data_IF_965448146856
#
_entry.id   IF_965448146856
#
_cell.length_a   1.000
_cell.length_b   1.000
_cell.length_c   1.000
_cell.angle_alpha   90.00
_cell.angle_beta   90.00
_cell.angle_gamma   90.00
#
_symmetry.space_group_name_H-M   'P 1'
#
loop_
_entity.id
_entity.type
_entity.pdbx_description
1 polymer ?
#
# COMPACT_ATOMS: atom_id res chain seq x y z
N UNK A 1 11.30 -32.77 -0.23
CA UNK A 1 11.70 -31.31 0.06
C UNK A 1 11.75 -30.18 0.42
N UNK A 2 11.58 -28.74 1.33
CA UNK A 2 11.24 -27.61 1.17
C UNK A 2 11.89 -26.83 0.23
N UNK A 3 12.18 -26.18 -0.81
CA UNK A 3 13.17 -25.58 -1.73
C UNK A 3 14.25 -24.74 -0.65
N UNK A 4 13.24 -23.83 0.27
CA UNK A 4 13.78 -23.41 1.54
C UNK A 4 15.02 -24.18 2.01
N UNK A 5 15.15 -25.31 2.76
CA UNK A 5 15.55 -26.30 2.94
C UNK A 5 17.17 -26.61 2.50
N UNK A 6 17.78 -25.65 1.60
CA UNK A 6 18.71 -25.62 0.70
C UNK A 6 19.55 -24.28 1.15
N UNK A 7 21.11 -25.04 1.41
CA UNK A 7 21.49 -23.42 1.53
C UNK A 7 21.42 -22.80 0.61
N UNK A 8 21.23 -22.88 -0.45
CA UNK A 8 20.67 -21.70 -1.94
C UNK A 8 19.49 -20.78 -1.43
N UNK A 9 18.59 -21.38 -1.22
CA UNK A 9 17.18 -21.26 -0.86
C UNK A 9 16.92 -20.30 0.45
N UNK A 10 17.89 -20.03 1.69
CA UNK A 10 18.56 -19.21 2.25
C UNK A 10 19.31 -18.19 1.80
N UNK A 11 20.19 -18.29 0.86
CA UNK A 11 21.05 -17.40 0.22
C UNK A 11 20.25 -16.59 -0.39
N UNK A 12 19.07 -16.84 -1.31
CA UNK A 12 18.33 -16.03 -2.32
C UNK A 12 17.75 -15.44 -1.29
N UNK A 13 16.57 -15.49 0.20
CA UNK A 13 16.04 -15.09 1.16
C UNK A 13 16.76 -14.37 1.31
N UNK A 14 18.21 -14.29 2.01
CA UNK A 14 19.26 -13.18 2.22
C UNK A 14 19.02 -11.74 1.31
N UNK A 15 19.91 -12.33 0.02
CA UNK A 15 19.53 -11.34 -1.16
C UNK A 15 18.71 -10.46 -1.07
N UNK A 16 17.25 -10.82 -0.95
CA UNK A 16 15.99 -10.54 -1.38
C UNK A 16 15.98 -9.43 -0.13
N UNK A 17 16.54 -10.03 1.08
CA UNK A 17 16.07 -8.92 2.23
C UNK A 17 17.16 -8.19 2.32
N UNK A 18 18.21 -8.33 1.58
CA UNK A 18 19.16 -7.07 1.20
C UNK A 18 18.65 -6.15 0.20
N UNK A 19 18.73 -6.27 -0.85
CA UNK A 19 18.02 -5.82 -2.07
C UNK A 19 16.99 -5.11 -1.33
N UNK A 20 15.96 -5.42 -0.61
CA UNK A 20 14.76 -4.75 -0.18
C UNK A 20 14.89 -3.80 0.85
N UNK A 21 15.91 -3.86 1.90
CA UNK A 21 16.60 -3.16 3.28
C UNK A 21 16.52 -1.68 3.11
N UNK A 22 17.28 -1.08 2.24
CA UNK A 22 17.03 0.25 1.51
C UNK A 22 15.79 0.48 1.59
N UNK A 23 14.73 -0.16 0.71
CA UNK A 23 13.13 0.39 0.63
C UNK A 23 12.55 0.14 1.80
N UNK A 24 12.81 -0.91 2.46
CA UNK A 24 11.97 -1.26 3.56
C UNK A 24 12.15 -0.19 4.72
N UNK A 25 14.08 0.43 5.00
CA UNK A 25 13.95 1.91 5.66
C UNK A 25 13.27 3.29 5.48
N UNK A 26 12.97 2.86 3.98
CA UNK A 26 12.74 4.44 3.38
C UNK A 26 11.19 4.07 3.88
N UNK A 27 10.39 3.41 3.55
CA UNK A 27 8.94 3.26 3.88
C UNK A 27 8.66 2.84 5.13
N UNK A 28 9.28 2.45 6.22
CA UNK A 28 9.55 2.51 7.85
C UNK A 28 9.23 4.46 7.88
N UNK A 29 10.24 5.03 7.40
CA UNK A 29 10.26 6.46 7.61
C UNK A 29 9.20 7.32 7.32
N UNK A 30 8.41 6.83 6.44
CA UNK A 30 7.17 7.28 5.60
C UNK A 30 5.96 7.03 6.20
N UNK A 31 5.86 5.43 7.00
CA UNK A 31 4.96 5.30 8.17
C UNK A 31 4.82 6.46 9.19
N UNK A 32 5.91 6.45 9.64
CA UNK A 32 6.65 6.79 10.99
C UNK A 32 6.18 8.64 10.83
N UNK A 33 6.64 9.49 9.52
CA UNK A 33 6.10 11.01 9.48
C UNK A 33 4.86 11.62 8.63
N UNK A 34 4.03 10.50 8.34
CA UNK A 34 3.75 10.56 7.16
C UNK A 34 2.05 10.63 7.85
N UNK A 35 1.17 11.68 7.32
CA UNK A 35 -0.59 11.90 8.13
C UNK A 35 -0.93 10.70 7.44
N UNK A 36 -0.67 10.51 6.18
CA UNK A 36 -1.75 9.78 5.20
C UNK A 36 -1.14 7.82 5.16
N UNK A 37 -0.14 7.61 5.68
CA UNK A 37 -0.01 6.37 5.28
C UNK A 37 0.71 5.47 6.81
N UNK A 38 -0.08 6.15 7.84
CA UNK A 38 0.67 5.80 9.27
C UNK A 38 -0.37 4.27 9.46
N UNK A 39 -1.23 3.49 8.84
CA UNK A 39 -1.98 2.25 8.52
C UNK A 39 -1.03 1.44 8.05
N UNK A 40 -0.01 2.11 7.30
CA UNK A 40 1.34 0.97 6.61
C UNK A 40 1.68 0.15 7.51
N UNK A 41 1.84 0.15 9.02
CA UNK A 41 2.52 -0.65 9.70
C UNK A 41 1.74 -1.83 9.83
N UNK A 42 0.30 -1.54 10.28
CA UNK A 42 -0.29 -2.89 10.26
C UNK A 42 -1.10 -3.45 9.44
N UNK A 43 -0.44 -3.18 8.16
CA UNK A 43 -0.62 -4.40 6.65
C UNK A 43 -0.27 -5.59 6.44
N UNK A 44 1.37 -5.38 7.07
CA UNK A 44 2.27 -6.69 6.88
C UNK A 44 1.57 -7.62 8.31
N UNK A 45 1.50 -7.44 9.29
CA UNK A 45 0.95 -7.57 10.57
C UNK A 45 -0.01 -8.68 10.20
N UNK A 46 -1.28 -7.56 9.41
CA UNK A 46 -2.48 -8.60 9.09
C UNK A 46 -2.43 -9.57 7.86
N UNK A 47 -1.91 -9.21 6.56
CA UNK A 47 -1.03 -9.91 5.91
C UNK A 47 -0.15 -11.49 6.90
N UNK A 48 0.46 -11.22 7.51
CA UNK A 48 1.07 -12.41 8.34
C UNK A 48 0.31 -12.95 9.39
N UNK A 49 -0.69 -12.69 9.35
CA UNK A 49 -1.99 -13.19 10.22
C UNK A 49 -2.84 -14.16 9.36
N UNK A 50 -3.32 -13.35 8.14
CA UNK A 50 -4.21 -13.78 7.31
C UNK A 50 -3.69 -15.34 6.66
N UNK A 51 -2.29 -15.45 6.25
CA UNK A 51 -1.34 -16.40 6.34
C UNK A 51 -1.65 -17.50 6.91
N UNK A 52 -1.12 -16.96 8.68
CA UNK A 52 -1.43 -17.65 9.65
C UNK A 52 -2.18 -18.59 9.12
N UNK A 53 -3.65 -17.92 9.45
CA UNK A 53 -5.06 -18.44 9.16
C UNK A 53 -5.03 -19.33 8.54
N UNK A 54 -4.47 -19.14 7.57
CA UNK A 54 -4.59 -20.34 6.14
C UNK A 54 -3.36 -21.59 6.55
N UNK A 55 -2.85 -21.81 7.32
CA UNK A 55 -2.01 -22.86 7.77
C UNK A 55 -2.09 -24.28 7.55
N UNK A 56 -4.01 -24.44 8.04
CA UNK A 56 -4.22 -25.50 8.00
C UNK A 56 -4.40 -26.12 6.35
N UNK A 57 -4.95 -25.18 5.37
CA UNK A 57 -4.98 -25.58 3.98
C UNK A 57 -3.82 -25.79 3.32
N UNK A 58 -2.72 -24.74 3.46
CA UNK A 58 -1.38 -25.31 3.06
C UNK A 58 -0.68 -25.67 3.25
N UNK A 59 -0.92 -26.87 4.65
CA UNK A 59 -0.06 -28.27 5.28
C UNK A 59 -0.73 -29.13 4.74
N UNK A 60 -1.78 -29.10 3.87
CA UNK A 60 -2.87 -30.33 2.99
C UNK A 60 -2.25 -30.01 1.97
N UNK A 61 -2.23 -29.33 1.18
CA UNK A 61 -1.29 -28.87 -0.33
C UNK A 61 0.06 -29.24 -0.11
N UNK A 62 0.86 -30.15 -0.62
CA UNK A 62 2.21 -30.39 -0.72
C UNK A 62 3.02 -29.42 -1.42
N UNK A 63 3.97 -28.80 -1.19
CA UNK A 63 4.39 -27.78 -2.18
C UNK A 63 5.39 -28.17 -3.35
N UNK A 64 5.12 -27.23 -4.14
CA UNK A 64 5.47 -27.62 -5.84
C UNK A 64 5.83 -26.14 -6.15
N UNK A 65 7.13 -26.93 -6.94
CA UNK A 65 8.26 -25.87 -7.01
C UNK A 65 7.56 -25.74 -9.18
N UNK A 66 6.70 -23.66 -9.21
CA UNK A 66 6.39 -23.48 -10.45
C UNK A 66 7.83 -22.57 -10.97
N UNK A 67 8.22 -23.20 -12.48
CA UNK A 67 8.49 -22.42 -13.13
C UNK A 67 7.72 -21.10 -13.71
N UNK A 68 6.63 -21.07 -13.68
CA UNK A 68 6.12 -20.05 -14.09
C UNK A 68 6.14 -19.05 -13.09
N UNK A 69 6.67 -18.89 -12.31
CA UNK A 69 6.78 -18.08 -11.17
C UNK A 69 8.18 -16.96 -11.47
N UNK A 70 8.87 -17.71 -12.46
CA UNK A 70 10.10 -16.90 -12.81
C UNK A 70 9.50 -15.71 -13.41
N UNK A 71 8.31 -16.42 -14.54
CA UNK A 71 7.75 -15.08 -15.53
C UNK A 71 7.10 -13.74 -14.25
N UNK A 72 7.04 -13.98 -13.29
CA UNK A 72 6.68 -12.66 -11.97
C UNK A 72 7.72 -11.95 -11.81
N UNK A 73 8.68 -12.97 -10.93
CA UNK A 73 9.76 -12.78 -10.24
C UNK A 73 10.71 -11.31 -11.14
N UNK A 74 11.42 -12.20 -11.84
CA UNK A 74 12.12 -11.66 -13.28
C UNK A 74 12.05 -10.26 -13.46
N UNK A 75 10.55 -10.01 -13.83
CA UNK A 75 10.06 -8.63 -14.11
C UNK A 75 10.01 -7.82 -13.44
N UNK A 76 9.52 -8.40 -12.03
CA UNK A 76 9.34 -7.75 -10.79
C UNK A 76 10.57 -7.21 -10.04
N UNK A 77 11.55 -7.67 -10.33
CA UNK A 77 12.93 -7.40 -9.81
C UNK A 77 13.86 -6.62 -11.01
N UNK A 78 13.32 -6.81 -11.91
CA UNK A 78 13.75 -5.58 -13.12
C UNK A 78 12.89 -4.58 -12.86
N UNK A 79 11.72 -4.69 -12.75
CA UNK A 79 11.27 -3.32 -12.56
C UNK A 79 11.47 -2.48 -11.17
N UNK A 80 11.80 -3.75 -10.02
CA UNK A 80 12.63 -2.91 -8.25
C UNK A 80 13.34 -2.27 -9.08
N UNK A 81 14.65 -2.67 -9.70
CA UNK A 81 15.83 -2.23 -9.86
C UNK A 81 15.84 -1.02 -10.44
N UNK A 82 14.87 -0.80 -11.71
CA UNK A 82 14.78 0.39 -12.78
C UNK A 82 14.04 1.29 -11.79
N UNK A 83 13.35 1.06 -11.35
CA UNK A 83 12.81 2.02 -9.99
C UNK A 83 13.69 2.19 -8.78
N UNK A 84 14.70 2.06 -8.38
CA UNK A 84 15.50 2.18 -7.75
C UNK A 84 16.24 3.36 -8.24
N UNK A 85 17.38 2.73 -9.41
CA UNK A 85 18.00 3.61 -10.63
C UNK A 85 16.96 5.06 -10.84
N UNK A 86 15.48 5.02 -10.96
CA UNK A 86 14.62 6.17 -11.46
C UNK A 86 14.41 6.92 -10.33
N UNK A 87 14.44 6.80 -8.74
CA UNK A 87 14.48 7.20 -7.76
C UNK A 87 12.70 7.18 -7.75
N UNK A 88 12.38 6.29 -8.47
CA UNK A 88 10.58 6.19 -8.05
C UNK A 88 10.03 4.91 -7.10
N UNK A 89 10.17 5.94 -5.68
CA UNK A 89 9.66 5.17 -5.22
C UNK A 89 8.49 4.12 -4.66
N UNK A 90 7.63 4.91 -5.27
CA UNK A 90 5.81 4.30 -5.26
C UNK A 90 6.00 2.89 -5.70
N UNK A 91 6.63 2.87 -7.33
CA UNK A 91 7.14 2.09 -8.17
C UNK A 91 7.92 0.58 -7.84
N UNK A 92 8.55 1.21 -6.86
CA UNK A 92 9.52 0.14 -5.82
C UNK A 92 8.80 -1.08 -4.87
N UNK A 93 7.58 -0.37 -4.50
CA UNK A 93 7.02 -0.73 -3.34
C UNK A 93 5.94 -1.80 -4.30
N UNK A 94 5.40 -1.63 -5.50
CA UNK A 94 4.39 -2.63 -6.23
C UNK A 94 5.38 -3.71 -6.52
N UNK A 95 6.72 -3.14 -7.29
CA UNK A 95 7.25 -4.46 -7.70
C UNK A 95 8.04 -5.11 -6.53
N UNK A 96 8.09 -5.06 -5.30
CA UNK A 96 8.70 -5.56 -4.51
C UNK A 96 7.40 -6.84 -4.25
N UNK A 97 5.95 -5.97 -3.73
CA UNK A 97 5.34 -7.04 -3.73
C UNK A 97 4.97 -7.93 -5.11
N UNK A 98 5.25 -7.66 -6.07
CA UNK A 98 5.21 -8.57 -7.52
C UNK A 98 6.66 -10.10 -7.35
N UNK A 99 7.50 -9.08 -6.96
CA UNK A 99 8.44 -10.16 -6.40
C UNK A 99 8.17 -11.20 -5.39
N UNK A 100 7.68 -10.42 -4.25
CA UNK A 100 6.85 -11.51 -3.42
C UNK A 100 5.49 -12.87 -3.73
N UNK A 101 5.17 -12.13 -4.62
CA UNK A 101 4.10 -13.14 -5.47
C UNK A 101 4.46 -14.09 -6.01
N UNK A 102 5.69 -13.87 -7.40
CA UNK A 102 6.61 -14.77 -8.10
C UNK A 102 7.50 -15.52 -6.90
N UNK A 103 7.82 -15.55 -6.23
CA UNK A 103 8.26 -16.19 -4.88
C UNK A 103 7.47 -17.18 -4.61
N UNK A 104 6.52 -16.71 -4.39
CA UNK A 104 5.18 -17.51 -3.41
C UNK A 104 4.64 -18.65 -4.78
N UNK A 105 4.90 -18.34 -6.09
CA UNK A 105 4.17 -18.96 -7.08
C UNK A 105 5.42 -20.09 -7.47
N UNK A 106 6.91 -19.41 -7.53
CA UNK A 106 8.23 -20.38 -7.60
C UNK A 106 7.99 -21.50 -7.12
N UNK A 107 8.00 -20.93 -5.43
CA UNK A 107 8.18 -21.60 -3.93
C UNK A 107 7.44 -22.62 -3.60
N UNK A 108 6.01 -22.21 -4.19
CA UNK A 108 4.98 -23.30 -3.52
C UNK A 108 4.12 -23.20 -4.42
N UNK A 109 3.79 -23.28 -5.72
CA UNK A 109 3.11 -23.37 -6.78
C UNK A 109 2.09 -22.90 -6.85
N UNK A 110 1.25 -22.83 -7.65
CA UNK A 110 -0.25 -22.43 -8.36
C UNK A 110 -1.12 -22.70 -6.92
N UNK A 111 -1.16 -24.00 -6.41
CA UNK A 111 -2.24 -23.62 -5.54
C UNK A 111 -2.44 -23.13 -4.24
N UNK A 112 -1.18 -23.10 -3.45
CA UNK A 112 -0.21 -22.33 -2.81
C UNK A 112 -0.48 -20.85 -2.90
N UNK A 113 -0.08 -20.45 -4.15
CA UNK A 113 -0.68 -19.23 -4.31
C UNK A 113 -1.49 -18.61 -4.69
N UNK A 114 -2.43 -18.95 -5.31
CA UNK A 114 -3.82 -19.09 -4.80
C UNK A 114 -4.50 -18.83 -3.58
N UNK A 115 -4.18 -19.32 -2.98
CA UNK A 115 -4.14 -19.77 -1.28
C UNK A 115 -3.89 -18.47 -0.33
N UNK A 116 -2.43 -18.05 -0.83
CA UNK A 116 -1.68 -16.70 -1.00
C UNK A 116 -2.09 -15.55 -1.39
N UNK A 117 -2.75 -15.19 -2.23
CA UNK A 117 -3.40 -14.14 -3.41
C UNK A 117 -3.65 -12.77 -2.68
N UNK A 118 -4.58 -13.10 -1.28
CA UNK A 118 -5.35 -12.16 -0.88
C UNK A 118 -4.27 -11.72 0.14
N UNK A 119 -3.52 -12.34 0.97
CA UNK A 119 -2.46 -11.66 1.78
C UNK A 119 -1.38 -10.97 0.84
N UNK A 120 -1.20 -11.11 -0.36
CA UNK A 120 -0.19 -10.91 -0.83
C UNK A 120 -0.50 -9.81 -1.26
N UNK A 121 -1.24 -9.61 -2.27
CA UNK A 121 -2.36 -8.37 -2.84
C UNK A 121 -2.68 -7.74 -1.59
N UNK A 122 -3.07 -7.99 -0.44
CA UNK A 122 -3.19 -6.88 0.79
C UNK A 122 -1.70 -6.00 0.91
N UNK A 123 -0.85 -6.80 1.19
CA UNK A 123 0.36 -5.81 0.76
C UNK A 123 0.16 -4.98 -0.08
N UNK A 124 -0.18 -4.49 -1.05
CA UNK A 124 -0.13 -3.31 -1.91
C UNK A 124 -0.97 -2.24 -1.37
N UNK A 125 -1.45 -1.97 -0.25
CA UNK A 125 -2.17 -1.04 0.68
C UNK A 125 -1.38 -0.62 1.92
N UNK A 126 -0.01 -1.03 1.60
CA UNK A 126 0.96 -0.59 2.91
C UNK A 126 2.12 0.59 1.85
N UNK A 127 2.21 0.48 0.30
CA UNK A 127 2.50 1.02 -0.20
C UNK A 127 2.20 2.29 -0.30
N UNK A 128 3.34 3.34 -0.02
CA UNK A 128 2.93 4.87 0.19
C UNK A 128 2.49 5.34 -1.31
N UNK A 129 1.79 6.08 -1.58
CA UNK A 129 1.95 6.34 -3.25
C UNK A 129 2.81 7.81 -3.29
N UNK A 130 2.51 8.56 -4.85
CA UNK A 130 3.56 9.50 -4.54
C UNK A 130 2.94 10.93 -3.93
N UNK A 131 3.88 11.66 -3.62
CA UNK A 131 3.16 12.40 -2.93
C UNK A 131 2.43 13.84 -3.96
N UNK A 132 3.10 13.62 -4.99
CA UNK A 132 2.28 14.21 -6.52
C UNK A 132 0.55 13.91 -6.60
N UNK A 133 0.48 12.63 -6.66
CA UNK A 133 -0.41 11.98 -6.64
C UNK A 133 -1.22 12.17 -5.55
N UNK A 134 -0.98 12.22 -4.18
CA UNK A 134 -1.37 12.32 -3.45
C UNK A 134 -2.44 13.83 -3.04
N UNK A 135 -1.42 14.91 -3.70
CA UNK A 135 -1.57 16.62 -3.73
C UNK A 135 -3.03 16.68 -4.57
N UNK A 136 -2.43 15.84 -6.30
CA UNK A 136 -3.92 15.75 -7.11
C UNK A 136 -4.89 15.28 -6.33
N UNK A 137 -5.08 14.22 -5.62
CA UNK A 137 -6.34 13.32 -5.19
C UNK A 137 -7.08 14.56 -4.45
N UNK A 138 -5.93 14.68 -3.12
CA UNK A 138 -6.62 15.73 -1.58
C UNK A 138 -7.27 17.18 -2.45
N UNK A 139 -6.41 18.14 -3.39
CA UNK A 139 -6.49 19.57 -3.62
C UNK A 139 -8.37 19.36 -3.77
N UNK A 140 -8.45 18.59 -5.09
CA UNK A 140 -10.29 18.39 -5.55
C UNK A 140 -10.95 18.31 -4.30
N UNK A 141 -10.61 17.63 -2.94
CA UNK A 141 -11.27 17.64 -2.55
C UNK A 141 -11.72 18.79 -1.54
N UNK A 142 -10.53 19.32 -0.76
CA UNK A 142 -10.54 20.43 -0.46
C UNK A 142 -11.22 21.75 -0.78
N UNK A 143 -11.08 21.80 -2.32
CA UNK A 143 -11.65 22.71 -2.70
C UNK A 143 -13.13 22.63 -2.72
N UNK A 144 -13.81 20.96 -2.57
CA UNK A 144 -15.03 20.77 -2.36
C UNK A 144 -15.51 21.07 -1.31
N UNK A 145 -14.47 20.97 -0.19
CA UNK A 145 -14.58 20.64 1.04
C UNK A 145 -15.08 22.39 1.69
N UNK A 146 -14.11 23.27 1.08
CA UNK A 146 -14.32 24.95 1.15
C UNK A 146 -15.90 24.76 0.66
N UNK A 147 -15.85 24.77 -0.49
CA UNK A 147 -17.16 25.32 -1.19
C UNK A 147 -18.48 24.91 -0.22
N UNK A 148 -18.84 23.83 0.68
CA UNK A 148 -19.76 23.61 1.09
C UNK A 148 -19.55 24.37 2.46
N UNK A 149 -18.45 24.71 3.38
CA UNK A 149 -18.36 25.27 4.11
C UNK A 149 -18.69 26.38 3.83
N UNK A 150 -17.98 27.17 2.73
CA UNK A 150 -18.45 28.88 2.42
C UNK A 150 -19.97 28.82 2.17
N UNK A 151 -20.99 27.94 1.29
CA UNK A 151 -22.28 28.10 1.08
C UNK A 151 -23.18 27.77 3.16
N UNK A 152 -22.87 26.57 3.92
CA UNK A 152 -22.95 26.74 5.68
C UNK A 152 -23.13 28.00 5.71
N UNK A 153 -21.74 28.89 5.65
CA UNK A 153 -21.39 29.45 6.29
C UNK A 153 -21.82 31.41 5.58
N UNK A 154 -22.35 31.47 4.43
CA UNK A 154 -23.28 32.16 3.29
C UNK A 154 -24.54 32.46 3.95
N UNK A 155 -24.86 30.66 4.41
CA UNK A 155 -26.35 30.60 4.63
C UNK A 155 -26.40 31.07 6.22
N UNK A 156 -25.91 31.47 6.79
CA UNK A 156 -25.63 31.67 8.36
C UNK A 156 -25.86 33.53 8.05
N UNK A 157 -25.54 34.12 6.78
CA UNK A 157 -25.32 35.21 6.89
C UNK A 157 -24.25 35.96 6.91
N UNK A 158 -23.05 35.20 6.99
CA UNK A 158 -21.38 36.10 7.00
C UNK A 158 -21.23 35.62 5.78
N UNK A 159 -20.66 37.22 4.83
CA UNK A 159 -20.48 37.13 4.09
C UNK A 159 -18.73 36.05 3.41
N UNK A 160 -18.58 35.56 2.96
CA UNK A 160 -17.62 34.65 2.46
C UNK A 160 -17.53 34.71 0.68
N UNK A 161 -16.29 35.29 0.62
CA UNK A 161 -15.58 34.52 -0.55
C UNK A 161 -14.34 33.41 -0.75
N UNK A 162 -14.92 32.76 -1.72
CA UNK A 162 -14.09 30.99 -2.15
C UNK A 162 -13.46 31.27 -3.35
N UNK A 163 -11.68 31.52 -2.73
CA UNK A 163 -10.61 31.51 -3.73
C UNK A 163 -9.77 29.71 -3.22
N UNK A 164 -10.49 29.10 -4.08
CA UNK A 164 -9.87 27.80 -4.39
C UNK A 164 -10.18 27.21 -3.02
N UNK A 165 -9.19 27.13 -2.20
CA UNK A 165 -9.14 26.28 -0.67
C UNK A 165 -9.14 27.25 0.41
N UNK A 166 -9.22 28.43 -0.15
CA UNK A 166 -8.86 29.83 0.63
C UNK A 166 -10.45 30.29 1.17
N UNK A 167 -10.89 30.34 1.99
CA UNK A 167 -12.21 31.43 2.21
C UNK A 167 -12.11 32.82 2.94
N UNK A 168 -12.54 33.56 2.02
CA UNK A 168 -12.42 35.13 2.90
C UNK A 168 -13.20 35.77 3.20
N UNK A 169 -13.14 36.00 4.80
CA UNK A 169 -14.62 36.78 5.35
C UNK A 169 -13.64 38.42 6.03
N UNK A 170 -14.51 39.09 6.12
CA UNK A 170 -14.09 40.45 6.23
C UNK A 170 -12.93 41.02 6.87
N UNK A 171 -12.53 40.07 7.98
CA UNK A 171 -11.89 40.47 8.78
C UNK A 171 -10.70 39.56 8.69
N UNK A 172 -10.85 38.08 8.10
CA UNK A 172 -9.61 36.98 8.35
C UNK A 172 -9.97 36.02 7.17
N UNK A 173 -8.74 35.37 7.00
CA UNK A 173 -8.85 34.28 5.85
C UNK A 173 -8.22 32.85 6.56
N UNK A 174 -9.05 31.85 5.69
CA UNK A 174 -8.87 30.60 6.44
C UNK A 174 -8.42 29.51 5.28
N UNK A 175 -7.74 28.87 5.46
CA UNK A 175 -7.13 27.79 4.48
C UNK A 175 -7.61 26.43 5.03
N UNK A 176 -8.03 25.47 4.12
CA UNK A 176 -8.98 24.20 3.80
C UNK A 176 -7.08 23.42 3.57
N UNK A 177 -6.56 23.25 5.18
CA UNK A 177 -5.58 22.33 5.13
C UNK A 177 -5.35 21.20 3.93
N UNK A 178 -4.33 20.69 3.65
CA UNK A 178 -4.23 18.92 2.97
C UNK A 178 -5.15 18.50 4.12
N UNK A 179 -4.01 18.56 5.29
CA UNK A 179 -4.93 17.53 6.41
C UNK A 179 -6.48 17.35 6.49
N UNK A 180 -6.81 18.38 5.91
CA UNK A 180 -8.32 18.13 6.06
C UNK A 180 -9.45 17.47 4.88
N UNK A 181 -8.49 17.46 3.78
CA UNK A 181 -9.18 16.80 2.78
C UNK A 181 -9.74 15.57 2.75
N UNK A 182 -9.88 15.03 4.12
CA UNK A 182 -10.46 13.25 4.46
C UNK A 182 -10.01 12.21 4.00
N UNK A 183 -8.55 12.44 2.74
CA UNK A 183 -8.06 11.45 2.27
C UNK A 183 -6.72 10.39 2.59
N UNK A 184 -6.32 10.89 3.96
CA UNK A 184 -6.23 10.07 4.89
C UNK A 184 -7.09 8.89 5.10
N UNK A 185 -8.34 9.45 5.82
CA UNK A 185 -9.47 8.27 6.31
C UNK A 185 -9.72 7.42 4.99
N UNK A 186 -10.09 7.98 3.87
CA UNK A 186 -10.54 7.32 2.41
C UNK A 186 -9.20 5.76 2.24
N UNK A 187 -7.72 6.56 2.36
CA UNK A 187 -6.76 5.55 1.97
C UNK A 187 -6.78 4.07 3.15
N UNK A 188 -6.64 4.86 4.62
CA UNK A 188 -6.89 3.75 5.90
C UNK A 188 -8.43 2.67 5.88
N UNK A 189 -9.94 3.39 5.36
CA UNK A 189 -10.55 2.60 5.22
C UNK A 189 -10.53 1.72 3.89
N UNK A 190 -10.26 2.05 2.86
CA UNK A 190 -9.84 1.30 2.01
C UNK A 190 -8.92 -0.01 2.27
N UNK A 191 -8.55 -0.28 3.08
CA UNK A 191 -7.38 -1.24 3.44
C UNK A 191 -8.42 -1.95 4.55
N UNK A 192 -8.81 -1.77 5.55
CA UNK A 192 -10.24 -1.83 6.17
C UNK A 192 -11.23 -2.49 5.46
N UNK A 193 -12.01 -2.07 4.76
CA UNK A 193 -12.63 -2.72 3.77
C UNK A 193 -12.96 -3.72 3.12
N UNK A 194 -11.11 -3.52 2.14
CA UNK A 194 -10.65 -4.66 1.80
C UNK A 194 -10.49 -6.11 2.75
N UNK A 195 -9.80 -5.75 3.83
CA UNK A 195 -9.70 -6.59 5.01
C UNK A 195 -11.21 -7.60 5.76
N UNK A 196 -12.27 -6.60 5.69
CA UNK A 196 -13.64 -6.81 5.94
C UNK A 196 -14.26 -7.61 4.86
N UNK A 197 -14.15 -7.12 3.71
CA UNK A 197 -14.90 -7.81 2.72
C UNK A 197 -14.31 -8.96 2.39
N UNK A 198 -12.87 -9.64 2.78
CA UNK A 198 -12.26 -11.18 2.79
C UNK A 198 -12.88 -11.51 4.17
N UNK A 199 -13.11 -11.16 5.19
CA UNK A 199 -12.91 -11.43 6.04
C UNK A 199 -14.66 -12.78 6.23
N UNK A 200 -15.86 -11.34 6.07
CA UNK A 200 -16.67 -12.22 5.16
C UNK A 200 -17.08 -13.42 4.38
N UNK A 201 -16.30 -13.10 3.19
CA UNK A 201 -16.52 -13.64 1.94
C UNK A 201 -15.53 -15.21 2.08
N UNK A 202 -14.83 -15.03 3.04
CA UNK A 202 -13.56 -16.08 3.20
C UNK A 202 -13.76 -16.91 4.31
#
# INVERSE_FOLDING_TARGET
MRPLDTPLGWAVVLLLVVCFASYLQWMWQIWMRSEYYGHGFVIPVISGYLVYRRRGQLLQVAPETDLRGLALLLPGLALFLAAVYADVNFVQGFAMVTVIGGLVLLLWGPVRARLLLFPVAFLTLMVPVDRLLVQQLSNPLQIYGAAVAARIVGFIGVPVEQHGTTLAIPDYTFEVAQACSGLKSIIAMSALAALFAFLVEG
#
